data_IF_415640051197
#
_entry.id   IF_415640051197
#
_cell.length_a   1.000
_cell.length_b   1.000
_cell.length_c   1.000
_cell.angle_alpha   90.00
_cell.angle_beta   90.00
_cell.angle_gamma   90.00
#
_symmetry.space_group_name_H-M   'P 1'
#
loop_
_entity.id
_entity.type
_entity.pdbx_description
1 polymer ?
#
# COMPACT_ATOMS: atom_id res chain seq x y z
N UNK A 1 8.28 11.60 23.84
CA UNK A 1 6.91 11.09 23.65
C UNK A 1 7.31 9.30 23.58
N UNK A 2 6.14 8.65 24.27
CA UNK A 2 6.49 6.98 24.11
C UNK A 2 5.81 6.44 22.53
N UNK A 3 6.95 6.14 22.19
CA UNK A 3 6.50 5.08 21.23
C UNK A 3 5.53 3.88 21.94
N UNK A 4 3.98 4.41 21.44
CA UNK A 4 3.21 3.51 21.93
C UNK A 4 2.89 2.16 21.81
N UNK A 5 2.93 2.28 20.00
CA UNK A 5 2.63 1.34 19.35
C UNK A 5 3.59 1.05 18.03
N UNK A 6 3.61 -0.50 17.43
CA UNK A 6 3.89 -0.65 16.18
C UNK A 6 2.87 -0.85 15.11
N UNK A 7 2.44 -0.39 14.09
CA UNK A 7 1.30 -0.14 12.97
C UNK A 7 1.87 -1.08 12.02
N UNK A 8 1.14 -2.13 11.17
CA UNK A 8 1.29 -3.17 10.20
C UNK A 8 -0.29 -2.21 9.08
N UNK A 9 0.18 -1.58 8.13
CA UNK A 9 -0.36 -1.08 7.24
C UNK A 9 -0.53 -1.46 5.85
N UNK A 10 -1.41 -2.03 5.25
CA UNK A 10 -1.57 -3.05 4.13
C UNK A 10 -2.10 -1.85 3.16
N UNK A 11 -1.29 -1.62 1.71
CA UNK A 11 -1.61 -0.87 0.74
C UNK A 11 -2.75 -1.62 -0.31
N UNK A 12 -3.42 -1.22 -0.95
CA UNK A 12 -3.78 -1.80 -2.13
C UNK A 12 -3.44 -2.32 -3.21
N UNK A 13 -3.49 -3.43 -3.73
CA UNK A 13 -2.93 -3.79 -4.91
C UNK A 13 -3.07 -3.30 -6.16
N UNK A 14 -4.59 -2.96 -6.42
CA UNK A 14 -4.68 -1.99 -7.65
C UNK A 14 -4.74 -1.03 -7.72
N UNK A 15 -3.86 0.05 -6.96
CA UNK A 15 -3.48 1.36 -6.52
C UNK A 15 -2.18 1.66 -6.05
N UNK A 16 -1.18 2.67 -5.79
CA UNK A 16 -0.45 3.10 -5.42
C UNK A 16 -0.65 4.04 -3.79
N UNK A 17 0.01 3.60 -2.87
CA UNK A 17 -0.50 4.49 -1.73
C UNK A 17 -0.04 6.17 -2.41
N UNK A 18 -0.43 6.99 -2.57
CA UNK A 18 -0.31 8.08 -2.70
C UNK A 18 -1.40 9.38 -3.11
N UNK A 19 -1.21 10.13 -3.30
CA UNK A 19 -1.92 11.55 -3.62
C UNK A 19 -2.26 11.43 -4.39
N UNK A 20 -1.65 10.27 -6.07
CA UNK A 20 -2.72 10.41 -7.02
C UNK A 20 -3.45 9.55 -7.02
N UNK A 21 -3.84 8.39 -6.55
CA UNK A 21 -4.62 7.48 -6.32
C UNK A 21 -5.68 8.02 -5.08
N UNK A 22 -6.16 9.18 -5.10
CA UNK A 22 -6.82 9.24 -4.15
C UNK A 22 -8.31 9.43 -4.35
N UNK A 23 -8.95 9.08 -5.62
CA UNK A 23 -10.23 8.60 -5.68
C UNK A 23 -10.59 6.98 -5.27
N UNK A 24 -9.30 6.22 -5.09
CA UNK A 24 -10.14 5.28 -3.63
C UNK A 24 -10.08 5.33 -2.68
N UNK A 25 -11.05 5.40 -1.62
CA UNK A 25 -11.27 5.10 -0.44
C UNK A 25 -10.30 4.75 0.69
N UNK A 26 -10.01 3.37 -0.13
CA UNK A 26 -9.07 2.90 1.01
C UNK A 26 -7.95 3.04 0.77
N UNK A 27 -7.49 3.57 -0.30
CA UNK A 27 -5.78 4.17 -0.41
C UNK A 27 -5.46 5.30 0.16
N UNK A 28 -6.78 6.03 0.15
CA UNK A 28 -6.98 7.65 1.37
C UNK A 28 -6.94 6.59 2.69
N UNK A 29 -7.46 6.10 3.03
CA UNK A 29 -7.74 5.69 4.52
C UNK A 29 -6.21 5.03 5.04
N UNK A 30 -5.54 4.46 3.52
CA UNK A 30 -3.97 3.89 4.12
C UNK A 30 -2.99 4.61 4.29
N UNK A 31 -2.75 6.12 3.33
CA UNK A 31 -2.18 7.00 3.25
C UNK A 31 -2.37 7.74 4.57
N UNK A 32 -3.85 8.32 4.92
CA UNK A 32 -3.73 9.16 6.03
C UNK A 32 -3.74 8.79 7.07
N UNK A 33 -4.18 7.36 7.67
CA UNK A 33 -3.87 6.69 8.32
C UNK A 33 -2.23 6.62 8.79
N UNK A 34 -1.30 6.45 8.10
CA UNK A 34 0.08 6.21 8.33
C UNK A 34 0.72 7.64 9.04
N UNK A 35 0.38 8.50 8.36
CA UNK A 35 0.66 9.92 8.74
C UNK A 35 -0.46 10.61 9.77
N UNK A 36 -1.45 10.10 10.10
CA UNK A 36 -2.21 10.13 11.39
C UNK A 36 -1.24 9.42 12.76
N UNK A 37 -0.67 8.07 12.75
CA UNK A 37 -0.45 7.45 13.06
C UNK A 37 1.25 7.95 13.70
N UNK A 38 1.98 7.98 12.75
CA UNK A 38 3.38 8.55 12.72
C UNK A 38 3.78 9.94 13.01
N UNK A 39 2.52 11.01 13.38
CA UNK A 39 2.27 12.38 13.75
C UNK A 39 2.08 11.88 15.26
N UNK A 40 1.34 11.20 15.62
CA UNK A 40 0.82 11.15 17.01
C UNK A 40 2.71 9.89 17.77
N UNK A 41 3.18 9.57 17.11
CA UNK A 41 4.33 8.81 18.28
C UNK A 41 4.80 7.57 17.99
N UNK A 42 3.78 7.36 16.95
CA UNK A 42 3.61 5.65 16.83
C UNK A 42 4.90 5.33 15.54
N UNK A 43 5.36 3.85 15.60
CA UNK A 43 5.94 3.29 14.42
C UNK A 43 5.09 3.00 13.35
N UNK A 44 5.55 3.09 12.48
CA UNK A 44 4.41 2.89 11.17
C UNK A 44 5.19 2.40 9.84
N UNK A 45 4.63 0.92 9.88
CA UNK A 45 5.25 0.03 8.53
C UNK A 45 4.16 -0.03 7.51
N UNK A 46 4.57 0.64 6.45
CA UNK A 46 3.48 0.24 5.11
C UNK A 46 3.77 -0.96 4.24
N UNK A 47 3.03 -1.45 3.95
CA UNK A 47 3.40 -2.64 2.74
C UNK A 47 2.51 -2.10 1.50
N UNK A 48 3.06 -1.88 0.45
CA UNK A 48 2.52 -1.13 -0.82
C UNK A 48 3.37 -1.82 -2.21
N UNK A 49 2.57 -1.24 -2.90
CA UNK A 49 2.91 -1.21 -4.59
C UNK A 49 3.97 -0.49 -4.88
N UNK A 50 4.70 -0.54 -5.33
CA UNK A 50 6.11 -0.18 -5.75
C UNK A 50 5.83 1.45 -6.23
N UNK A 51 6.66 2.76 -5.95
CA UNK A 51 5.65 3.40 -6.23
C UNK A 51 5.27 4.10 -5.31
N UNK A 52 4.41 4.02 -3.93
CA UNK A 52 3.96 4.06 -3.19
C UNK A 52 4.71 5.07 -2.50
N UNK A 53 3.82 6.23 -1.91
CA UNK A 53 5.22 7.33 -1.28
C UNK A 53 4.18 7.66 0.10
N UNK A 54 3.77 7.01 1.60
CA UNK A 54 2.76 7.30 2.64
C UNK A 54 4.05 7.84 3.77
N UNK A 55 3.78 8.81 4.14
CA UNK A 55 4.30 9.14 5.65
C UNK A 55 4.61 8.00 6.51
N UNK A 56 5.73 7.24 6.35
CA UNK A 56 5.59 5.77 7.31
C UNK A 56 6.93 6.32 7.76
N UNK A 57 7.52 5.08 8.70
CA UNK A 57 8.67 5.15 9.33
C UNK A 57 9.37 4.01 8.57
N UNK A 58 8.64 3.01 7.83
CA UNK A 58 9.20 1.90 6.95
C UNK A 58 7.74 1.81 5.67
N UNK A 59 8.58 1.62 4.63
CA UNK A 59 7.43 1.39 3.07
C UNK A 59 8.02 0.53 2.73
N UNK A 60 7.60 -0.71 2.75
CA UNK A 60 8.06 -2.16 1.95
C UNK A 60 7.45 -2.25 0.62
N UNK A 61 8.44 -2.62 -0.15
CA UNK A 61 7.43 -2.46 -1.48
C UNK A 61 7.07 -4.24 -1.46
N UNK A 62 6.13 -4.81 -1.66
CA UNK A 62 5.67 -5.98 -1.54
C UNK A 62 4.92 -6.35 -2.86
N UNK A 63 4.45 -5.44 -3.69
CA UNK A 63 3.96 -5.79 -5.35
C UNK A 63 5.43 -5.17 -6.39
N UNK A 64 5.96 -5.55 -7.26
CA UNK A 64 6.91 -4.93 -8.14
C UNK A 64 5.92 -4.13 -8.65
N UNK A 65 6.65 -2.73 -9.55
CA UNK A 65 6.54 -2.28 -10.80
C UNK A 65 5.93 -3.37 -11.91
N UNK A 66 6.52 -4.22 -12.39
CA UNK A 66 6.83 -4.70 -13.84
C UNK A 66 5.09 -5.93 -13.85
N UNK A 67 5.19 -6.12 -11.79
CA UNK A 67 3.71 -7.05 -11.97
C UNK A 67 2.56 -6.04 -11.90
N UNK A 68 2.60 -5.14 -11.37
CA UNK A 68 1.49 -4.21 -11.25
C UNK A 68 1.01 -3.29 -13.24
N UNK A 69 2.32 -3.01 -13.60
CA UNK A 69 1.92 -2.88 -15.19
C UNK A 69 1.31 -3.88 -15.98
N UNK A 70 2.18 -5.44 -15.99
CA UNK A 70 1.05 -6.01 -16.10
C UNK A 70 0.20 -6.74 -16.02
N UNK A 71 -0.50 -6.29 -15.19
CA UNK A 71 -2.20 -6.65 -14.50
C UNK A 71 -2.84 -5.00 -14.86
N UNK A 72 -2.10 -4.03 -14.30
CA UNK A 72 -3.11 -2.76 -14.44
C UNK A 72 -2.80 -2.14 -15.56
N UNK A 73 -1.63 -1.95 -16.34
CA UNK A 73 -0.51 -1.17 -17.43
C UNK A 73 -1.44 0.38 -17.36
N UNK A 74 -1.83 0.53 -18.54
CA UNK A 74 -2.80 1.57 -19.45
C UNK A 74 -3.62 1.81 -18.78
N UNK A 75 -4.31 1.46 -17.83
CA UNK A 75 -5.62 1.44 -17.74
C UNK A 75 -5.61 3.13 -16.89
N UNK A 76 -6.59 3.92 -17.60
CA UNK A 76 -6.95 4.85 -17.18
C UNK A 76 -7.78 5.07 -15.82
N UNK A 77 -6.93 5.26 -14.93
CA UNK A 77 -7.16 5.26 -13.40
C UNK A 77 -7.89 6.93 -12.85
N UNK A 78 -7.64 7.36 -13.69
CA UNK A 78 -7.94 8.89 -13.76
C UNK A 78 -9.34 9.21 -14.31
N UNK A 79 -9.63 9.14 -15.55
CA UNK A 79 -10.67 9.61 -15.61
C UNK A 79 -11.70 7.79 -15.52
N UNK A 80 -11.46 6.86 -15.57
CA UNK A 80 -12.30 5.39 -14.99
C UNK A 80 -12.31 5.41 -13.53
N UNK A 81 -13.48 4.38 -13.42
CA UNK A 81 -12.87 3.17 -12.30
C UNK A 81 -12.06 2.31 -12.12
N UNK A 82 -11.74 2.59 -10.93
CA UNK A 82 -10.61 1.24 -10.17
C UNK A 82 -11.23 -0.25 -11.16
N UNK A 83 -10.17 -0.73 -12.11
CA UNK A 83 -10.48 -2.36 -12.26
C UNK A 83 -9.48 -3.02 -10.73
N UNK A 84 -10.17 -3.88 -10.58
CA UNK A 84 -9.28 -5.16 -9.54
C UNK A 84 -9.80 -5.95 -9.95
N UNK A 85 -9.44 -7.41 -9.85
CA UNK A 85 -10.05 -8.88 -9.35
C UNK A 85 -8.66 -9.32 -8.36
N UNK A 86 -9.63 -9.54 -7.01
CA UNK A 86 -8.72 -10.16 -6.18
C UNK A 86 -8.21 -11.62 -6.49
N UNK A 87 -8.14 -12.63 -7.01
CA UNK A 87 -7.65 -13.65 -8.27
C UNK A 87 -6.77 -13.35 -9.13
N UNK A 88 -6.62 -12.01 -9.19
CA UNK A 88 -5.24 -11.68 -10.45
C UNK A 88 -4.18 -11.58 -9.77
N UNK A 89 -2.38 -11.92 -10.39
CA UNK A 89 -1.10 -12.13 -10.21
C UNK A 89 -1.10 -10.75 -9.18
N UNK A 90 -1.53 -9.65 -9.29
CA UNK A 90 -0.89 -8.69 -8.39
C UNK A 90 -1.40 -8.95 -7.26
N UNK A 91 -2.28 -8.98 -6.94
CA UNK A 91 -3.24 -9.57 -5.34
C UNK A 91 -2.36 -10.85 -5.41
N UNK A 92 -2.02 -11.71 -5.79
CA UNK A 92 -1.49 -13.10 -5.19
C UNK A 92 0.10 -12.88 -4.64
N UNK A 93 0.68 -11.73 -5.47
CA UNK A 93 2.08 -11.39 -5.36
C UNK A 93 1.95 -10.42 -4.19
N UNK A 94 1.01 -9.83 -4.18
CA UNK A 94 1.24 -8.65 -2.99
C UNK A 94 0.44 -9.64 -1.76
N UNK A 95 -0.19 -10.75 -1.60
CA UNK A 95 -0.67 -11.33 -0.62
C UNK A 95 0.75 -11.83 -0.18
N UNK A 96 1.33 -13.03 -0.89
CA UNK A 96 2.60 -13.76 -0.49
C UNK A 96 3.63 -12.98 -0.45
N UNK A 97 4.04 -12.09 -1.00
CA UNK A 97 5.01 -11.05 -0.48
C UNK A 97 4.57 -10.26 1.16
N UNK A 98 3.42 -9.64 1.37
CA UNK A 98 2.83 -9.32 2.61
C UNK A 98 3.34 -10.60 3.31
N UNK A 99 2.84 -10.75 3.38
CA UNK A 99 2.85 -12.42 4.11
C UNK A 99 4.15 -12.23 5.02
N UNK A 100 4.91 -12.78 3.99
CA UNK A 100 6.62 -13.04 4.26
C UNK A 100 7.24 -11.84 4.97
N UNK A 101 6.76 -10.13 4.28
CA UNK A 101 7.41 -9.19 5.01
C UNK A 101 6.65 -8.63 6.39
N UNK A 102 5.55 -8.97 6.59
CA UNK A 102 5.11 -8.77 8.21
C UNK A 102 5.55 -9.83 8.82
N UNK A 103 5.54 -11.02 8.73
CA UNK A 103 6.36 -12.36 9.07
C UNK A 103 7.87 -11.81 9.73
N UNK A 104 8.74 -11.09 8.84
CA UNK A 104 9.98 -10.66 9.16
C UNK A 104 9.76 -9.54 10.49
N UNK A 105 9.27 -8.88 10.57
CA UNK A 105 8.62 -7.65 11.25
C UNK A 105 7.64 -7.73 12.80
N UNK A 106 7.48 -8.83 12.95
CA UNK A 106 6.28 -9.39 14.04
C UNK A 106 6.96 -9.30 15.22
#
# INVERSE_FOLDING_TARGET
MSMKFRFHVLGLPHTRTTKDFNACAYTQKALKFCKMMKDRGHYVIHYGTEGSNPECDENVNVLPNEVWEEVYGEHDYKSKFFTYDTKDKAYHTFYKNAIREVGKRK
#
